data_IF_685178321062
#
_entry.id   IF_685178321062
#
_cell.length_a   1.000
_cell.length_b   1.000
_cell.length_c   1.000
_cell.angle_alpha   90.00
_cell.angle_beta   90.00
_cell.angle_gamma   90.00
#
_symmetry.space_group_name_H-M   'P 1'
#
loop_
_entity.id
_entity.type
_entity.pdbx_description
1 polymer ?
#
# COMPACT_ATOMS: atom_id res chain seq x y z
N UNK A 1 13.71 61.98 -68.61
CA UNK A 1 12.82 60.99 -67.93
C UNK A 1 13.79 60.33 -67.20
N UNK A 2 14.12 60.24 -65.51
CA UNK A 2 15.01 59.10 -64.64
C UNK A 2 13.74 58.46 -63.92
N UNK A 3 13.29 56.91 -64.04
CA UNK A 3 12.47 56.31 -63.16
C UNK A 3 13.48 55.85 -61.56
N UNK A 4 12.64 56.54 -60.77
CA UNK A 4 13.58 56.26 -59.72
C UNK A 4 12.68 54.98 -58.83
N UNK A 5 13.38 53.97 -58.92
CA UNK A 5 13.08 52.56 -58.36
C UNK A 5 12.90 51.77 -56.89
N UNK A 6 11.82 52.27 -55.82
CA UNK A 6 11.50 52.50 -55.01
C UNK A 6 11.85 50.86 -54.10
N UNK A 7 12.90 50.33 -53.39
CA UNK A 7 12.96 49.11 -52.80
C UNK A 7 12.65 49.21 -51.35
N UNK A 8 11.35 47.78 -51.11
CA UNK A 8 10.79 48.12 -49.79
C UNK A 8 11.52 47.25 -49.40
N UNK A 9 12.29 48.25 -47.77
CA UNK A 9 13.20 47.00 -46.74
C UNK A 9 12.10 46.44 -45.83
N UNK A 10 12.14 44.71 -46.33
CA UNK A 10 11.21 43.82 -45.13
C UNK A 10 11.85 43.97 -44.02
N UNK A 11 11.13 44.63 -42.98
CA UNK A 11 11.73 44.33 -41.32
C UNK A 11 11.30 42.79 -41.04
N UNK A 12 12.63 42.24 -40.75
CA UNK A 12 12.32 40.67 -39.97
C UNK A 12 12.28 40.85 -38.87
N UNK A 13 10.94 41.11 -37.70
CA UNK A 13 10.73 41.03 -36.96
C UNK A 13 11.23 39.43 -36.58
N UNK A 14 12.08 39.36 -35.59
CA UNK A 14 12.59 37.73 -34.86
C UNK A 14 12.20 37.96 -33.75
N UNK A 15 10.99 37.42 -33.53
CA UNK A 15 10.35 36.96 -31.98
C UNK A 15 11.25 35.68 -31.39
N UNK A 16 11.93 36.25 -30.63
CA UNK A 16 12.97 35.38 -29.80
C UNK A 16 11.55 35.01 -28.50
N UNK A 17 11.04 33.29 -28.99
CA UNK A 17 10.44 32.80 -28.19
C UNK A 17 11.57 32.21 -26.63
N UNK A 18 11.01 33.32 -25.84
CA UNK A 18 11.98 33.23 -24.55
C UNK A 18 11.31 31.80 -23.91
N UNK A 19 11.52 30.56 -24.01
CA UNK A 19 11.17 29.09 -23.58
C UNK A 19 11.49 29.70 -21.61
N UNK A 20 10.49 29.90 -20.96
CA UNK A 20 10.51 30.02 -19.75
C UNK A 20 10.39 28.66 -19.13
N UNK A 21 11.59 28.12 -19.21
CA UNK A 21 11.61 27.46 -18.06
C UNK A 21 11.21 27.52 -17.01
N UNK A 22 9.56 26.99 -17.13
CA UNK A 22 8.68 26.72 -15.35
C UNK A 22 9.48 25.88 -14.43
N UNK A 23 10.55 26.60 -13.92
CA UNK A 23 11.11 26.00 -12.45
C UNK A 23 9.65 25.67 -11.77
N UNK A 24 9.31 24.05 -11.24
CA UNK A 24 8.45 23.72 -10.68
C UNK A 24 9.09 24.25 -9.08
N UNK A 25 8.41 24.53 -8.41
CA UNK A 25 8.42 25.22 -6.80
C UNK A 25 8.93 24.21 -6.01
N UNK A 26 9.99 24.45 -5.37
CA UNK A 26 10.40 23.40 -4.46
C UNK A 26 9.22 22.87 -3.46
N UNK A 27 9.74 21.60 -3.30
CA UNK A 27 8.53 20.88 -2.27
C UNK A 27 9.41 21.04 -1.09
N UNK A 28 9.07 21.53 0.55
CA UNK A 28 9.05 21.37 1.49
C UNK A 28 8.01 20.70 2.32
N UNK A 29 8.72 19.44 2.83
CA UNK A 29 7.46 18.24 3.47
C UNK A 29 8.56 18.44 4.73
N UNK A 30 7.53 17.63 6.04
CA UNK A 30 8.02 17.18 7.28
C UNK A 30 7.61 16.12 7.74
N UNK A 31 8.15 14.86 7.87
CA UNK A 31 7.74 13.60 7.71
C UNK A 31 7.14 12.94 9.48
N UNK A 32 7.36 14.27 10.40
CA UNK A 32 6.78 13.79 12.00
C UNK A 32 8.45 14.03 12.36
N UNK A 33 9.50 13.67 12.28
CA UNK A 33 10.89 13.81 12.98
C UNK A 33 11.88 14.58 11.62
N UNK A 34 12.04 14.92 10.44
CA UNK A 34 12.50 15.20 9.16
C UNK A 34 12.09 16.46 8.65
N UNK A 35 12.58 17.32 8.36
CA UNK A 35 11.93 18.16 7.43
C UNK A 35 13.12 17.78 5.91
N UNK A 36 12.10 17.45 5.37
CA UNK A 36 12.76 16.99 3.78
C UNK A 36 12.53 17.96 2.65
N UNK A 37 13.59 18.46 2.06
CA UNK A 37 13.50 19.42 0.89
C UNK A 37 13.78 19.24 -0.49
N UNK A 38 12.95 19.03 -1.21
CA UNK A 38 13.16 18.92 -2.69
C UNK A 38 13.20 20.04 -3.78
N UNK A 39 14.27 20.29 -4.22
CA UNK A 39 14.38 21.12 -5.41
C UNK A 39 13.37 21.22 -6.37
N UNK A 40 13.35 20.32 -6.80
CA UNK A 40 12.17 20.15 -7.99
C UNK A 40 11.33 18.75 -7.14
N UNK A 41 9.84 18.41 -8.00
CA UNK A 41 9.18 17.01 -8.06
C UNK A 41 10.86 16.17 -8.82
N UNK A 42 10.65 14.83 -7.96
CA UNK A 42 11.44 14.06 -8.13
C UNK A 42 11.82 12.83 -9.26
N UNK A 43 12.07 12.97 -9.99
CA UNK A 43 12.23 11.41 -11.40
C UNK A 43 12.55 9.97 -11.26
N UNK A 44 13.31 9.87 -9.68
CA UNK A 44 14.00 8.76 -9.26
C UNK A 44 13.67 8.55 -8.25
N UNK A 45 12.39 7.61 -7.85
CA UNK A 45 11.87 7.19 -6.56
C UNK A 45 12.32 6.07 -6.40
N UNK A 46 12.98 6.17 -5.20
CA UNK A 46 13.24 4.03 -4.29
C UNK A 46 12.06 4.18 -3.37
N UNK A 47 11.59 3.19 -3.07
CA UNK A 47 10.76 3.23 -2.31
C UNK A 47 10.78 1.86 -1.33
N UNK A 48 11.13 1.39 -0.45
CA UNK A 48 11.44 0.34 0.80
C UNK A 48 10.13 -0.32 1.38
N UNK A 49 8.78 -0.60 1.10
CA UNK A 49 7.62 -1.02 1.25
C UNK A 49 6.66 -0.76 0.49
N UNK A 50 6.04 -1.76 0.21
CA UNK A 50 4.82 -2.45 -0.59
C UNK A 50 3.96 -1.23 -0.57
N UNK A 51 3.54 -0.53 0.74
CA UNK A 51 2.48 0.62 0.78
C UNK A 51 3.11 1.70 0.19
N UNK A 52 4.37 2.04 -0.06
CA UNK A 52 4.86 3.12 -0.72
C UNK A 52 4.68 2.66 -2.23
N UNK A 53 5.18 1.46 -3.01
CA UNK A 53 4.60 0.87 -4.28
C UNK A 53 3.25 1.57 -4.26
N UNK A 54 2.18 0.78 -3.66
CA UNK A 54 0.80 1.29 -3.78
C UNK A 54 0.33 2.83 -3.80
N UNK A 55 1.39 3.74 -3.04
CA UNK A 55 1.27 5.31 -3.28
C UNK A 55 1.83 5.78 -4.37
N UNK A 56 2.84 4.90 -4.99
CA UNK A 56 3.17 5.20 -6.51
C UNK A 56 2.32 5.06 -7.28
N UNK A 57 1.63 3.91 -7.60
CA UNK A 57 0.90 3.31 -8.27
C UNK A 57 -0.58 4.11 -8.28
N UNK A 58 -0.80 4.75 -7.27
CA UNK A 58 -1.95 5.30 -7.03
C UNK A 58 -1.54 6.95 -7.90
N UNK A 59 -1.08 6.94 -8.57
CA UNK A 59 -0.91 8.47 -9.62
C UNK A 59 0.35 8.18 -10.41
N UNK A 60 -0.09 6.70 -10.76
CA UNK A 60 1.06 6.66 -12.35
C UNK A 60 2.40 6.82 -12.42
N UNK A 61 3.44 6.29 -10.45
CA UNK A 61 4.71 7.16 -10.91
C UNK A 61 5.65 5.28 -11.14
N UNK A 62 6.43 5.18 -11.42
CA UNK A 62 7.32 4.25 -11.68
C UNK A 62 8.36 4.43 -10.75
N UNK A 63 8.71 3.77 -9.66
CA UNK A 63 10.03 3.99 -8.81
C UNK A 63 11.20 2.85 -9.65
N UNK A 64 12.57 3.68 -9.67
CA UNK A 64 13.68 3.28 -10.35
C UNK A 64 13.91 1.87 -9.30
N UNK A 65 13.31 1.92 -7.98
CA UNK A 65 14.09 0.67 -7.29
C UNK A 65 12.56 0.55 -6.29
N UNK A 66 12.59 -0.78 -5.90
CA UNK A 66 11.97 -1.01 -4.70
C UNK A 66 12.38 -1.98 -3.66
N UNK A 67 11.82 -2.00 -2.55
CA UNK A 67 12.09 -2.86 -1.70
C UNK A 67 11.44 -4.02 -1.67
N UNK A 68 11.37 -5.27 -2.33
CA UNK A 68 10.34 -6.33 -3.11
C UNK A 68 10.86 -7.62 -2.31
N UNK A 69 11.43 -7.53 -1.30
CA UNK A 69 11.83 -9.18 -0.77
C UNK A 69 12.59 -10.21 -1.51
N UNK A 70 13.06 -9.92 -2.95
CA UNK A 70 13.80 -10.59 -4.13
C UNK A 70 12.77 -11.25 -4.70
N UNK A 71 11.52 -10.68 -4.32
CA UNK A 71 10.31 -11.63 -5.18
C UNK A 71 8.73 -10.83 -5.75
N UNK A 72 9.01 -10.14 -6.80
CA UNK A 72 8.08 -9.11 -7.24
C UNK A 72 6.76 -9.49 -7.50
N UNK A 73 6.79 -10.97 -7.48
CA UNK A 73 4.88 -11.28 -7.46
C UNK A 73 4.00 -11.39 -5.68
N UNK A 74 5.29 -10.88 -4.79
CA UNK A 74 4.57 -10.72 -3.31
C UNK A 74 4.07 -9.19 -3.77
N UNK A 75 4.00 -8.25 -4.57
CA UNK A 75 3.72 -7.21 -4.96
C UNK A 75 2.06 -7.02 -5.26
N UNK A 76 0.96 -6.67 -5.14
CA UNK A 76 -0.14 -6.80 -5.40
C UNK A 76 0.16 -6.22 -6.91
N UNK A 77 -0.87 -7.21 -7.98
CA UNK A 77 -1.08 -7.56 -9.10
C UNK A 77 -1.54 -6.31 -9.59
N UNK A 78 -2.14 -5.54 -9.26
CA UNK A 78 -2.70 -4.64 -9.61
C UNK A 78 -2.02 -2.85 -9.05
N UNK A 79 -1.02 -3.12 -8.57
CA UNK A 79 -0.12 -2.01 -8.28
C UNK A 79 1.25 -2.48 -9.51
N UNK A 80 1.72 -3.59 -9.49
CA UNK A 80 2.53 -4.35 -10.96
C UNK A 80 2.06 -3.53 -12.35
N UNK A 81 0.70 -4.00 -12.50
CA UNK A 81 0.38 -3.73 -14.16
C UNK A 81 0.48 -2.11 -13.58
N UNK A 82 -0.03 -0.98 -12.73
CA UNK A 82 0.51 0.64 -12.66
C UNK A 82 1.42 0.99 -13.02
N UNK A 83 2.47 0.09 -12.31
CA UNK A 83 3.83 1.49 -12.24
C UNK A 83 4.48 0.31 -13.50
N UNK A 84 4.67 -0.83 -13.77
CA UNK A 84 5.41 -1.41 -14.49
C UNK A 84 6.82 -2.09 -13.55
N UNK A 85 8.21 -2.26 -14.21
CA UNK A 85 9.23 -2.56 -13.80
C UNK A 85 10.19 -1.55 -12.75
N UNK A 86 10.55 -2.52 -11.82
CA UNK A 86 11.54 -1.49 -11.15
C UNK A 86 12.95 -2.53 -10.77
N UNK A 87 13.83 -2.12 -10.39
CA UNK A 87 15.09 -2.90 -10.03
C UNK A 87 14.88 -3.13 -8.68
N UNK A 88 15.14 -4.61 -7.64
CA UNK A 88 15.04 -4.93 -6.71
C UNK A 88 16.15 -4.18 -5.95
N UNK A 89 15.97 -3.78 -5.06
CA UNK A 89 16.67 -3.10 -3.59
C UNK A 89 16.66 -4.43 -2.40
N UNK A 90 16.64 -5.36 -2.87
CA UNK A 90 16.87 -6.57 -1.38
C UNK A 90 15.52 -6.29 -0.52
N UNK A 91 15.52 -7.05 0.69
CA UNK A 91 14.48 -7.46 2.12
C UNK A 91 14.37 -5.97 2.29
N UNK A 92 12.80 -6.13 2.36
CA UNK A 92 12.15 -4.49 2.99
C UNK A 92 13.01 -4.45 4.49
N UNK A 93 12.83 -5.32 5.39
CA UNK A 93 13.93 -5.53 6.21
C UNK A 93 14.75 -5.18 6.38
N UNK A 94 15.86 -5.52 4.98
CA UNK A 94 17.34 -5.07 5.23
C UNK A 94 17.20 -5.20 3.63
N UNK A 95 17.10 -3.59 3.45
CA UNK A 95 17.21 -2.95 1.71
C UNK A 95 18.97 -3.05 1.68
N UNK A 96 19.48 -3.06 0.48
CA UNK A 96 20.01 -3.01 -0.09
C UNK A 96 20.86 -1.57 -0.13
N UNK A 97 21.56 -0.69 0.54
CA UNK A 97 21.85 0.70 0.76
C UNK A 97 23.13 0.69 -0.79
N UNK A 98 23.89 -0.18 -1.26
CA UNK A 98 24.37 0.13 -2.01
C UNK A 98 24.17 0.15 -3.56
N UNK A 99 22.87 -0.93 -3.67
CA UNK A 99 22.00 -0.87 -4.69
C UNK A 99 21.50 0.50 -4.79
N UNK A 100 20.42 0.63 -3.68
CA UNK A 100 20.08 1.92 -3.72
C UNK A 100 21.02 3.22 -4.78
N UNK A 101 22.23 2.98 -3.86
CA UNK A 101 23.17 4.17 -3.94
C UNK A 101 23.45 4.47 -5.67
N UNK A 102 23.56 2.52 -5.99
CA UNK A 102 24.01 3.04 -7.46
C UNK A 102 22.71 3.06 -8.49
N UNK A 103 21.60 3.04 -7.73
CA UNK A 103 20.10 4.04 -8.81
C UNK A 103 20.33 5.61 -8.48
N UNK A 104 21.05 6.03 -7.88
CA UNK A 104 21.20 7.60 -7.96
C UNK A 104 19.41 8.08 -7.94
N UNK A 105 18.85 7.84 -6.73
CA UNK A 105 17.64 8.16 -6.51
C UNK A 105 17.65 9.83 -5.99
N UNK A 106 16.65 10.43 -6.28
CA UNK A 106 16.27 11.79 -5.83
C UNK A 106 15.28 12.47 -5.02
N UNK A 107 14.67 10.95 -4.41
CA UNK A 107 14.05 10.64 -3.47
C UNK A 107 14.11 8.97 -3.15
N UNK A 108 14.35 8.75 -1.85
CA UNK A 108 14.31 7.93 -0.66
C UNK A 108 12.62 7.78 0.28
N UNK A 109 11.73 6.37 0.43
CA UNK A 109 10.49 6.70 0.79
C UNK A 109 10.84 5.46 1.64
N UNK A 110 11.27 5.30 2.82
CA UNK A 110 11.42 4.96 4.00
C UNK A 110 10.52 4.30 5.04
N UNK A 111 10.47 3.07 5.71
CA UNK A 111 9.51 2.81 6.83
C UNK A 111 10.04 3.17 8.23
N UNK A 112 9.54 4.00 8.77
CA UNK A 112 9.27 4.81 10.20
C UNK A 112 9.99 3.57 11.22
N UNK A 113 9.36 2.27 11.16
CA UNK A 113 9.32 1.35 11.93
C UNK A 113 10.53 0.23 11.80
N UNK A 114 11.06 0.27 10.38
CA UNK A 114 12.21 -0.80 9.91
C UNK A 114 13.55 -0.05 10.01
N UNK A 115 13.26 1.47 8.97
CA UNK A 115 14.76 1.91 8.59
C UNK A 115 14.90 3.05 8.85
N UNK A 116 14.56 3.68 10.33
CA UNK A 116 14.92 4.72 11.45
C UNK A 116 16.71 4.38 11.54
N UNK A 117 16.95 3.23 12.13
CA UNK A 117 18.47 3.04 12.58
C UNK A 117 19.49 3.53 10.65
N UNK A 118 18.72 2.99 10.09
CA UNK A 118 19.48 3.69 8.40
C UNK A 118 19.52 4.86 8.25
N UNK A 119 18.10 5.26 8.75
CA UNK A 119 18.07 7.14 7.85
C UNK A 119 19.27 7.70 7.21
N UNK A 120 20.43 7.54 8.65
CA UNK A 120 21.48 8.41 8.29
C UNK A 120 22.29 7.97 6.95
N UNK A 121 22.02 6.78 6.41
CA UNK A 121 22.99 6.22 5.44
C UNK A 121 22.17 6.74 3.84
N UNK A 122 21.01 6.32 4.69
CA UNK A 122 19.70 6.69 3.26
C UNK A 122 19.98 8.38 3.16
N UNK A 123 19.84 9.09 3.98
CA UNK A 123 19.61 10.33 3.90
C UNK A 123 21.39 10.59 3.09
N UNK A 124 22.26 10.28 3.71
CA UNK A 124 23.57 10.63 2.60
C UNK A 124 23.33 10.14 1.35
N UNK A 125 22.32 9.51 0.56
CA UNK A 125 22.04 9.09 -0.46
C UNK A 125 21.91 10.06 -1.85
N UNK A 126 20.13 10.41 -0.56
CA UNK A 126 19.49 11.79 -1.52
C UNK A 126 18.12 11.79 -0.43
N UNK A 127 17.33 12.70 -0.02
CA UNK A 127 16.24 13.16 0.45
C UNK A 127 15.00 11.98 0.67
N UNK A 128 15.00 11.73 2.13
CA UNK A 128 14.60 10.37 2.43
C UNK A 128 13.36 11.13 3.54
N UNK A 129 12.10 10.51 3.05
CA UNK A 129 10.85 10.59 3.77
C UNK A 129 10.93 9.27 4.52
N UNK A 130 10.55 9.24 5.75
CA UNK A 130 10.52 8.16 6.97
C UNK A 130 8.88 8.42 7.45
N UNK A 131 8.43 7.50 6.53
CA UNK A 131 6.69 7.13 6.99
C UNK A 131 6.37 5.99 7.52
N UNK A 132 5.29 5.96 8.70
CA UNK A 132 4.56 4.73 9.38
C UNK A 132 4.27 3.75 7.62
N UNK A 133 4.34 2.77 7.76
CA UNK A 133 3.83 1.42 7.15
C UNK A 133 3.66 0.20 7.89
N UNK A 134 4.42 -0.22 8.35
CA UNK A 134 4.25 -1.51 9.37
C UNK A 134 3.91 -1.04 10.81
N UNK A 135 2.27 -1.41 10.98
CA UNK A 135 1.43 -1.17 12.30
C UNK A 135 0.55 0.00 12.11
N UNK A 136 0.30 0.32 10.64
CA UNK A 136 -1.02 1.42 10.28
C UNK A 136 -1.94 0.94 9.83
N UNK A 137 -3.11 1.48 10.65
CA UNK A 137 -4.50 1.29 10.04
C UNK A 137 -5.00 1.99 8.42
N UNK A 138 -5.68 1.74 8.15
CA UNK A 138 -6.23 2.11 6.54
C UNK A 138 -6.39 4.02 6.56
N UNK A 139 -6.65 4.63 7.45
CA UNK A 139 -6.54 6.02 7.49
C UNK A 139 -5.11 6.60 7.78
N UNK A 140 -4.35 5.67 8.60
CA UNK A 140 -2.70 6.28 8.61
C UNK A 140 -2.21 5.91 7.06
N UNK A 141 -2.61 4.95 6.59
CA UNK A 141 -1.67 4.80 5.37
C UNK A 141 -2.25 5.35 4.07
N UNK A 142 -3.99 5.93 4.53
CA UNK A 142 -3.40 7.24 3.07
C UNK A 142 -3.11 8.58 3.66
N UNK A 143 -2.51 9.00 4.52
CA UNK A 143 -2.02 9.96 5.52
C UNK A 143 -0.57 9.97 4.69
N UNK A 144 -0.19 8.47 4.81
CA UNK A 144 1.10 8.26 4.40
C UNK A 144 1.18 8.69 2.12
N UNK A 145 0.25 8.30 2.47
CA UNK A 145 0.00 8.28 0.68
C UNK A 145 -0.19 9.92 0.19
N UNK A 146 -0.69 11.16 0.98
CA UNK A 146 -1.00 11.86 0.74
C UNK A 146 0.24 12.73 1.30
N UNK A 147 1.55 12.30 1.57
CA UNK A 147 2.57 13.29 2.17
C UNK A 147 3.34 12.77 0.55
N UNK A 148 3.49 11.59 0.25
CA UNK A 148 3.95 10.82 -0.75
C UNK A 148 3.68 11.49 -2.18
N UNK A 149 1.64 11.63 -1.94
CA UNK A 149 1.22 12.58 -3.91
C UNK A 149 1.97 14.06 -3.28
N UNK A 150 1.97 14.57 -2.17
CA UNK A 150 3.04 15.66 -2.21
C UNK A 150 4.47 15.86 -2.17
N UNK A 151 5.42 14.94 -2.11
CA UNK A 151 6.54 15.01 -2.10
C UNK A 151 6.74 14.65 -4.14
N UNK A 152 5.62 14.42 -4.71
CA UNK A 152 6.05 13.42 -6.01
C UNK A 152 5.27 15.00 -6.14
N UNK A 153 4.91 16.29 -6.43
CA UNK A 153 3.94 17.27 -6.77
C UNK A 153 3.17 16.84 -7.41
N UNK A 154 2.52 15.75 -6.54
CA UNK A 154 0.93 15.20 -7.49
C UNK A 154 -0.04 15.10 -6.76
N UNK A 155 -0.22 16.43 -5.38
CA UNK A 155 -0.95 16.29 -4.24
C UNK A 155 -2.71 16.01 -5.11
N UNK A 156 -2.89 17.23 -6.31
CA UNK A 156 -4.58 16.89 -6.79
C UNK A 156 -4.85 15.74 -7.12
N UNK A 157 -3.77 15.07 -7.92
CA UNK A 157 -3.95 13.78 -8.57
C UNK A 157 -4.29 12.44 -7.21
N UNK A 158 -3.43 12.21 -6.32
CA UNK A 158 -3.55 11.80 -4.97
C UNK A 158 -4.68 12.02 -3.71
N UNK A 159 -5.33 13.25 -4.16
CA UNK A 159 -6.38 14.04 -3.57
C UNK A 159 -7.84 12.94 -3.98
N UNK A 160 -7.57 13.26 -5.31
CA UNK A 160 -8.93 13.10 -6.26
C UNK A 160 -8.79 11.27 -6.04
N UNK A 161 -7.65 10.37 -6.04
CA UNK A 161 -7.66 9.26 -6.11
C UNK A 161 -7.89 8.54 -4.56
N UNK A 162 -7.55 8.95 -3.80
CA UNK A 162 -8.08 8.80 -2.03
C UNK A 162 -9.58 9.13 -1.99
N UNK A 163 -9.97 10.49 -2.83
CA UNK A 163 -11.16 10.12 -2.43
C UNK A 163 -11.89 9.24 -3.49
N UNK A 164 -11.77 8.63 -4.42
CA UNK A 164 -12.69 7.67 -5.63
C UNK A 164 -12.54 6.57 -4.76
N UNK A 165 -11.25 6.14 -4.05
CA UNK A 165 -10.76 5.13 -3.11
C UNK A 165 -12.05 4.82 -1.78
N UNK A 166 -12.41 6.08 -1.29
CA UNK A 166 -13.14 6.10 -0.09
C UNK A 166 -14.69 6.16 -0.99
N UNK A 167 -15.18 6.60 -2.06
CA UNK A 167 -16.36 6.26 -2.79
C UNK A 167 -16.33 4.95 -3.20
N UNK A 168 -15.59 4.13 -3.52
CA UNK A 168 -15.78 2.64 -3.77
C UNK A 168 -15.76 1.85 -2.49
N UNK A 169 -15.08 2.09 -1.67
CA UNK A 169 -15.26 1.56 -0.53
C UNK A 169 -16.90 1.69 0.47
N UNK A 170 -17.31 2.70 0.42
CA UNK A 170 -18.46 3.34 0.86
C UNK A 170 -19.81 2.86 -0.31
N UNK A 171 -19.80 2.30 -1.79
CA UNK A 171 -20.62 1.46 -2.27
C UNK A 171 -20.47 0.16 -2.32
N UNK A 172 -19.59 -0.69 -2.12
CA UNK A 172 -19.15 -1.79 -1.05
C UNK A 172 -19.64 -2.40 -0.06
N UNK A 173 -19.54 -1.05 1.15
CA UNK A 173 -20.67 -1.02 2.38
C UNK A 173 -21.89 -1.29 1.93
N UNK A 174 -22.84 -0.71 1.48
CA UNK A 174 -24.01 -0.86 0.80
C UNK A 174 -24.56 -2.37 0.70
N UNK A 175 -23.28 -3.09 0.21
CA UNK A 175 -23.72 -4.36 -0.20
C UNK A 175 -23.33 -5.39 0.77
N UNK A 176 -22.75 -4.84 1.54
CA UNK A 176 -22.48 -5.73 3.14
C UNK A 176 -24.01 -6.01 4.04
N UNK A 177 -23.77 -7.95 3.81
CA UNK A 177 -24.85 -7.99 5.03
C UNK A 177 -24.67 -7.15 6.44
N UNK A 178 -26.17 -6.57 6.75
CA UNK A 178 -25.83 -6.24 8.28
C UNK A 178 -25.36 -6.55 9.31
N UNK A 179 -24.59 -6.45 10.26
CA UNK A 179 -24.16 -6.95 11.34
C UNK A 179 -23.08 -8.17 11.42
N UNK A 180 -22.27 -8.23 9.77
CA UNK A 180 -21.77 -9.56 9.20
C UNK A 180 -20.25 -9.14 10.30
N UNK A 181 -20.06 -10.21 10.94
CA UNK A 181 -18.34 -10.24 11.97
C UNK A 181 -17.71 -10.72 10.81
N UNK A 182 -16.42 -10.37 10.82
CA UNK A 182 -15.57 -11.17 9.83
C UNK A 182 -14.08 -11.04 10.71
N UNK A 183 -13.03 -12.34 10.60
CA UNK A 183 -11.36 -11.95 11.08
C UNK A 183 -10.69 -12.60 10.11
N UNK A 184 -9.99 -11.75 9.75
CA UNK A 184 -8.36 -12.17 9.12
C UNK A 184 -7.58 -12.49 9.51
N UNK A 185 -6.76 -13.74 9.39
CA UNK A 185 -5.90 -14.31 9.98
C UNK A 185 -4.88 -14.86 8.92
N UNK A 186 -3.51 -14.73 9.22
CA UNK A 186 -2.41 -16.00 8.32
C UNK A 186 -1.54 -17.13 9.47
N UNK A 187 -2.08 -18.16 8.57
CA UNK A 187 -1.61 -19.14 9.21
C UNK A 187 -0.41 -19.49 8.37
N UNK A 188 0.85 -19.71 9.55
CA UNK A 188 1.83 -20.52 9.41
C UNK A 188 2.08 -21.92 9.49
N UNK A 189 3.40 -22.32 9.30
CA UNK A 189 3.53 -23.82 10.00
C UNK A 189 2.80 -24.37 11.22
N UNK A 190 3.37 -23.65 11.74
CA UNK A 190 3.07 -23.85 13.51
C UNK A 190 2.34 -22.73 14.59
N UNK A 191 1.74 -21.28 13.37
CA UNK A 191 0.91 -20.12 14.07
C UNK A 191 0.21 -19.38 13.28
N UNK A 192 -0.75 -19.24 14.46
CA UNK A 192 -1.64 -18.25 13.51
C UNK A 192 -1.92 -17.02 13.97
N UNK A 193 -2.21 -15.80 13.55
CA UNK A 193 -1.98 -14.65 13.84
C UNK A 193 -3.07 -14.12 13.31
N UNK A 194 -4.03 -13.06 14.07
CA UNK A 194 -5.35 -12.50 13.80
C UNK A 194 -5.16 -11.12 13.31
N UNK A 195 -5.77 -10.50 12.83
CA UNK A 195 -5.92 -8.81 12.66
C UNK A 195 -6.82 -8.67 12.63
N UNK A 196 -6.34 -7.87 13.98
CA UNK A 196 -7.74 -6.86 14.85
C UNK A 196 -8.31 -5.89 14.34
N UNK A 197 -8.90 -5.14 14.43
CA UNK A 197 -9.58 -3.69 14.06
C UNK A 197 -8.78 -2.80 13.62
N UNK A 198 -7.63 -2.48 14.51
CA UNK A 198 -6.63 -1.30 14.93
C UNK A 198 -5.85 -1.80 13.72
N UNK A 199 -5.53 -3.34 12.52
CA UNK A 199 -4.74 -3.69 11.75
C UNK A 199 -5.10 -3.07 10.14
N UNK A 200 -4.58 -3.03 9.28
CA UNK A 200 -4.86 -1.91 8.36
C UNK A 200 -5.93 -3.23 7.92
N UNK A 201 -5.78 -4.80 7.64
CA UNK A 201 -6.93 -5.22 7.02
C UNK A 201 -8.05 -5.18 7.98
N UNK A 202 -7.90 -5.35 9.04
CA UNK A 202 -9.06 -5.01 9.97
C UNK A 202 -9.75 -3.86 10.05
N UNK A 203 -8.98 -2.72 10.03
CA UNK A 203 -9.53 -1.13 9.49
C UNK A 203 -10.16 -0.80 7.88
N UNK A 204 -9.99 -1.36 6.72
CA UNK A 204 -10.37 -1.44 5.55
C UNK A 204 -11.43 -2.91 6.01
N UNK A 205 -11.85 -3.75 6.54
CA UNK A 205 -13.19 -4.44 6.88
C UNK A 205 -13.95 -3.68 8.00
N UNK A 206 -13.46 -3.12 8.33
CA UNK A 206 -15.29 -1.78 9.14
C UNK A 206 -14.70 -0.74 8.48
N UNK A 207 -14.47 -0.20 7.79
CA UNK A 207 -14.56 0.30 6.50
C UNK A 207 -15.68 0.59 5.34
N UNK A 208 -16.00 -0.98 5.29
CA UNK A 208 -16.87 -0.97 4.51
C UNK A 208 -17.96 -1.81 5.57
N UNK A 209 -17.91 -1.41 6.51
CA UNK A 209 -19.05 -1.56 7.51
C UNK A 209 -19.08 -3.34 8.06
N UNK A 210 -17.98 -3.69 8.38
CA UNK A 210 -17.75 -5.49 9.08
C UNK A 210 -17.31 -5.51 10.42
N UNK A 211 -18.42 -5.90 11.35
CA UNK A 211 -17.31 -6.42 12.43
C UNK A 211 -16.48 -7.13 12.37
N UNK A 212 -14.79 -6.73 13.29
CA UNK A 212 -14.00 -7.34 13.13
C UNK A 212 -13.95 -7.45 14.87
N UNK A 213 -13.50 -8.86 15.24
CA UNK A 213 -13.04 -9.51 16.62
C UNK A 213 -11.84 -9.00 17.28
N UNK A 214 -12.22 -8.14 18.33
CA UNK A 214 -10.65 -7.86 18.83
C UNK A 214 -10.42 -9.07 20.01
N UNK A 215 -9.24 -9.32 20.57
CA UNK A 215 -8.61 -11.10 21.33
C UNK A 215 -8.98 -10.12 22.38
N UNK A 216 -8.93 -8.98 22.72
CA UNK A 216 -9.22 -8.01 24.17
C UNK A 216 -9.30 -6.45 23.76
N UNK A 217 -9.55 -5.69 24.81
CA UNK A 217 -9.69 -4.07 24.80
C UNK A 217 -7.87 -3.58 24.83
N UNK A 218 -7.81 -3.12 23.86
CA UNK A 218 -6.14 -2.52 23.66
C UNK A 218 -5.34 -3.49 22.90
N UNK A 219 -5.58 -4.33 22.27
CA UNK A 219 -5.37 -5.37 21.39
C UNK A 219 -3.93 -5.02 20.62
N UNK A 220 -2.94 -5.47 20.31
CA UNK A 220 -1.76 -5.08 19.35
C UNK A 220 -2.97 -5.52 18.38
N UNK A 221 -2.28 -4.47 16.97
CA UNK A 221 -2.90 -4.78 15.57
C UNK A 221 -3.05 -5.99 14.67
N UNK A 222 -1.79 -6.85 15.47
CA UNK A 222 -1.61 -8.28 14.94
C UNK A 222 -1.63 -9.23 16.22
N UNK A 223 -2.32 -10.13 16.61
CA UNK A 223 -1.71 -11.42 17.34
C UNK A 223 -2.09 -12.29 17.36
N UNK A 224 -1.13 -13.07 17.98
CA UNK A 224 -1.02 -14.28 17.95
C UNK A 224 -2.19 -15.47 18.74
N UNK A 225 -2.77 -16.37 18.02
CA UNK A 225 -3.86 -16.97 18.62
C UNK A 225 -3.65 -18.23 18.93
N UNK A 226 -4.31 -19.14 19.75
CA UNK A 226 -4.60 -20.51 20.05
C UNK A 226 -6.17 -20.96 19.15
N UNK A 227 -6.04 -22.41 18.76
CA UNK A 227 -7.58 -22.71 18.93
C UNK A 227 -8.51 -22.12 19.59
N UNK A 228 -8.17 -21.90 21.17
CA UNK A 228 -9.09 -21.67 22.28
C UNK A 228 -9.88 -20.53 21.74
N UNK A 229 -8.69 -19.22 21.45
CA UNK A 229 -8.58 -18.48 22.05
C UNK A 229 -9.23 -18.11 20.78
N UNK A 230 -9.47 -18.56 18.93
CA UNK A 230 -10.17 -18.21 18.35
C UNK A 230 -11.55 -18.41 18.16
N UNK A 231 -11.89 -19.87 18.82
CA UNK A 231 -13.44 -19.83 19.30
C UNK A 231 -13.58 -19.03 20.35
N UNK A 232 -12.94 -18.53 21.10
CA UNK A 232 -13.86 -17.52 22.22
C UNK A 232 -13.70 -16.17 21.08
N UNK A 233 -13.62 -16.11 19.98
CA UNK A 233 -13.48 -14.91 18.96
C UNK A 233 -14.96 -15.11 18.62
N UNK A 234 -15.24 -16.69 18.16
CA UNK A 234 -16.44 -16.59 17.05
C UNK A 234 -16.83 -15.81 15.98
N UNK A 235 -15.97 -15.97 15.39
CA UNK A 235 -15.98 -14.99 13.80
C UNK A 235 -17.30 -15.26 13.24
N UNK A 236 -18.20 -15.02 12.70
CA UNK A 236 -19.03 -14.97 11.77
C UNK A 236 -18.41 -16.10 10.22
N UNK A 237 -17.55 -15.34 9.99
CA UNK A 237 -16.47 -15.23 8.51
C UNK A 237 -15.05 -15.15 8.92
N UNK A 238 -14.59 -16.74 8.89
CA UNK A 238 -12.94 -16.45 9.31
C UNK A 238 -12.07 -16.64 8.09
N UNK A 239 -11.15 -15.74 7.88
CA UNK A 239 -10.87 -15.62 5.95
C UNK A 239 -9.32 -15.88 6.25
N UNK A 240 -8.78 -16.60 5.92
CA UNK A 240 -7.21 -17.45 6.26
C UNK A 240 -6.42 -17.21 5.14
N UNK A 241 -5.50 -16.55 5.22
CA UNK A 241 -4.28 -16.37 4.28
C UNK A 241 -3.28 -17.33 4.22
N UNK A 242 -2.82 -18.06 3.94
CA UNK A 242 -1.80 -19.35 4.14
C UNK A 242 -0.22 -18.79 3.85
N UNK A 243 0.63 -18.21 4.51
CA UNK A 243 2.12 -18.00 4.03
C UNK A 243 2.52 -19.00 3.56
N UNK A 244 2.46 -20.49 3.98
CA UNK A 244 2.91 -22.00 3.40
C UNK A 244 1.92 -22.72 3.86
N UNK A 245 2.27 -24.02 3.41
CA UNK A 245 1.21 -25.11 3.57
C UNK A 245 2.47 -26.53 3.72
N UNK A 246 2.03 -27.19 4.43
CA UNK A 246 0.94 -27.40 5.37
C UNK A 246 1.57 -26.41 6.57
N UNK A 247 0.00 -25.59 6.80
CA UNK A 247 -0.50 -24.24 7.84
C UNK A 247 -0.85 -25.50 9.28
N UNK A 248 -0.81 -24.53 10.76
CA UNK A 248 -1.29 -24.45 11.46
C UNK A 248 -3.11 -25.14 11.58
N UNK A 249 -3.51 -24.41 10.28
CA UNK A 249 -4.92 -24.34 10.35
C UNK A 249 -5.17 -25.98 9.35
N UNK A 250 -4.29 -26.59 9.05
CA UNK A 250 -4.58 -28.27 7.94
C UNK A 250 -4.50 -29.01 9.07
N UNK A 251 -3.65 -28.43 10.79
CA UNK A 251 -3.83 -29.32 11.74
C UNK A 251 -4.75 -29.26 12.55
N UNK A 252 -5.17 -27.94 12.85
CA UNK A 252 -6.61 -27.46 13.58
C UNK A 252 -8.13 -28.24 13.02
N UNK A 253 -7.99 -28.19 11.41
CA UNK A 253 -8.78 -28.98 10.60
C UNK A 253 -9.25 -30.07 11.07
N UNK A 254 -8.09 -30.85 11.63
CA UNK A 254 -8.51 -32.48 12.36
C UNK A 254 -9.16 -32.73 13.66
N UNK A 255 -8.89 -31.36 14.36
CA UNK A 255 -9.61 -31.13 15.91
C UNK A 255 -11.13 -30.91 16.29
N UNK A 256 -11.56 -31.96 17.12
CA UNK A 256 -12.83 -31.66 17.44
C UNK A 256 -13.38 -30.25 17.11
N UNK A 257 -12.33 -29.37 18.41
CA UNK A 257 -12.40 -27.97 18.79
C UNK A 257 -12.82 -27.08 17.34
N UNK A 258 -12.11 -27.48 16.11
CA UNK A 258 -12.13 -26.62 15.22
C UNK A 258 -13.61 -26.63 14.94
N UNK A 259 -14.32 -28.10 15.02
CA UNK A 259 -15.38 -28.65 14.05
C UNK A 259 -16.91 -27.85 15.01
N UNK A 260 -16.66 -26.86 15.78
CA UNK A 260 -17.53 -26.39 16.79
C UNK A 260 -17.26 -24.70 16.38
N UNK A 261 -16.21 -24.37 16.25
CA UNK A 261 -16.25 -22.61 15.28
C UNK A 261 -17.51 -22.72 14.38
N UNK A 262 -18.10 -21.38 15.10
CA UNK A 262 -19.54 -21.10 13.94
C UNK A 262 -19.23 -20.50 12.50
N UNK A 263 -18.15 -20.06 12.37
CA UNK A 263 -17.83 -20.22 11.08
C UNK A 263 -17.51 -21.49 10.26
N UNK A 264 -16.96 -22.70 10.74
CA UNK A 264 -16.48 -23.46 10.09
C UNK A 264 -18.00 -24.65 9.97
N UNK A 265 -19.08 -24.43 11.48
CA UNK A 265 -20.35 -25.30 11.04
C UNK A 265 -21.26 -24.84 9.82
N UNK A 266 -21.23 -23.10 9.34
CA UNK A 266 -21.54 -22.35 9.12
C UNK A 266 -21.07 -22.79 7.66
N UNK A 267 -19.78 -23.34 7.05
CA UNK A 267 -19.14 -23.51 5.70
C UNK A 267 -18.59 -21.62 5.64
N UNK A 268 -18.29 -21.04 6.28
CA UNK A 268 -17.73 -19.19 6.70
C UNK A 268 -16.64 -19.29 6.84
N UNK A 269 -15.89 -20.24 6.26
CA UNK A 269 -14.13 -20.43 6.42
C UNK A 269 -13.56 -19.97 4.68
N UNK A 270 -13.12 -18.73 4.38
CA UNK A 270 -12.48 -18.96 2.98
C UNK A 270 -10.92 -18.62 3.05
N UNK A 271 -11.00 -18.98 2.11
CA UNK A 271 -9.19 -18.26 1.50
C UNK A 271 -9.17 -17.52 1.02
N UNK A 272 -7.79 -16.71 1.33
CA UNK A 272 -7.38 -14.96 0.90
C UNK A 272 -5.84 -15.35 0.47
N UNK A 273 -5.55 -14.58 -0.26
CA UNK A 273 -3.98 -14.55 -0.51
C UNK A 273 -3.43 -13.48 0.35
N UNK A 274 -2.78 -14.30 1.50
CA UNK A 274 -2.46 -14.14 2.36
C UNK A 274 -1.19 -12.94 2.33
N UNK A 275 -0.15 -12.61 0.85
CA UNK A 275 0.88 -11.67 0.72
C UNK A 275 -0.20 -10.26 0.49
N UNK A 276 -1.42 -10.38 -0.06
CA UNK A 276 -2.24 -9.16 -0.68
C UNK A 276 -2.73 -8.60 0.64
N UNK A 277 -3.10 -9.67 1.58
CA UNK A 277 -3.90 -9.08 2.85
C UNK A 277 -3.07 -8.57 4.01
N UNK A 278 -2.15 -9.17 4.12
CA UNK A 278 -1.13 -8.79 4.83
C UNK A 278 0.06 -7.98 5.31
N UNK A 279 0.47 -8.04 3.99
CA UNK A 279 2.09 -7.76 3.51
C UNK A 279 1.83 -5.93 2.33
N UNK A 280 0.52 -6.31 1.37
CA UNK A 280 0.10 -4.83 0.92
C UNK A 280 -0.44 -4.26 1.62
N UNK A 281 -0.58 -2.69 1.42
CA UNK A 281 -1.30 -1.59 1.78
C UNK A 281 -1.07 -0.47 1.22
N UNK A 282 -2.19 0.61 1.00
CA UNK A 282 -2.29 1.38 0.37
C UNK A 282 -3.65 1.66 -0.22
N UNK A 283 -3.86 2.68 -1.34
CA UNK A 283 -5.04 3.38 -1.66
C UNK A 283 -5.52 1.77 -2.47
N UNK A 284 -4.62 1.14 -3.04
CA UNK A 284 -5.10 -0.24 -4.27
C UNK A 284 -5.51 -1.40 -3.19
N UNK A 285 -4.53 -1.54 -2.21
CA UNK A 285 -4.99 -2.57 -1.31
C UNK A 285 -6.04 -2.84 -0.55
N UNK A 286 -6.40 -2.05 -0.53
CA UNK A 286 -7.94 -1.14 -0.05
C UNK A 286 -9.23 -1.71 -0.59
N UNK A 287 -9.08 -1.34 -1.17
CA UNK A 287 -10.13 -1.67 -2.93
C UNK A 287 -10.10 -3.25 -3.13
N UNK A 288 -8.60 -3.93 -3.24
CA UNK A 288 -8.80 -5.28 -3.22
C UNK A 288 -9.24 -6.29 -2.02
N UNK A 289 -9.01 -5.81 -0.81
CA UNK A 289 -9.63 -6.77 0.57
C UNK A 289 -11.07 -6.10 0.01
N UNK A 290 -11.23 -4.94 0.10
CA UNK A 290 -13.09 -4.74 0.32
C UNK A 290 -13.44 -5.27 -0.81
N UNK A 291 -13.14 -5.71 -2.41
CA UNK A 291 -14.01 -6.19 -3.13
C UNK A 291 -13.86 -7.82 -2.68
N UNK A 292 -12.53 -7.87 -2.42
CA UNK A 292 -12.71 -9.66 -1.67
C UNK A 292 -13.80 -9.97 -0.84
N UNK A 293 -13.87 -9.33 0.17
CA UNK A 293 -14.55 -9.54 1.52
C UNK A 293 -16.14 -9.56 0.39
N UNK A 294 -16.30 -8.41 -0.23
CA UNK A 294 -17.75 -8.97 -0.52
C UNK A 294 -17.90 -9.91 -1.34
N UNK A 295 -16.86 -10.60 -2.27
CA UNK A 295 -17.17 -11.60 -3.22
C UNK A 295 -17.41 -12.65 -2.60
N UNK A 296 -16.36 -13.08 -1.36
CA UNK A 296 -16.51 -13.86 -0.26
C UNK A 296 -17.75 -14.33 -0.04
N UNK A 297 -18.42 -13.00 0.86
CA UNK A 297 -19.79 -12.46 1.81
C UNK A 297 -21.07 -13.20 1.29
N UNK A 298 -21.11 -12.95 -0.33
CA UNK A 298 -21.97 -13.14 -1.73
C UNK A 298 -21.67 -14.68 -2.04
N UNK A 299 -21.10 -15.47 -1.56
CA UNK A 299 -20.66 -16.89 -1.92
C UNK A 299 -19.62 -16.87 -2.88
N UNK A 300 -19.11 -16.25 -3.27
CA UNK A 300 -17.72 -16.63 -4.06
C UNK A 300 -16.51 -16.40 -3.91
N UNK A 301 -15.46 -16.42 -4.52
CA UNK A 301 -14.21 -16.87 -4.69
C UNK A 301 -13.63 -15.59 -4.26
N UNK A 302 -12.47 -15.21 -3.01
CA UNK A 302 -11.48 -14.06 -3.18
C UNK A 302 -10.50 -14.46 -4.95
N UNK A 303 -9.88 -13.17 -5.18
CA UNK A 303 -9.46 -13.49 -6.33
C UNK A 303 -7.42 -13.84 -5.56
N UNK A 304 -7.48 -14.93 -5.62
CA UNK A 304 -5.97 -15.70 -5.39
C UNK A 304 -4.96 -14.98 -6.11
N UNK A 305 -3.63 -14.62 -6.05
CA UNK A 305 -2.92 -13.81 -6.82
C UNK A 305 -2.32 -15.59 -7.57
N UNK A 306 -1.99 -15.44 -9.01
CA UNK A 306 -1.27 -16.59 -9.60
C UNK A 306 0.30 -16.06 -9.15
#
# INVERSE_FOLDING_TARGET
>A
MRLLRSIPTLAACLLALSSSVLNAAPIDLNDGQHAVHLPDAPKRVVVLEFSFLDSLAAVDVTPVGAADDGDANRVLPRVRQAIGQWTSVGLRSQPSIEEIARLKPDLIVADLNRHQALYSDLASIAPTLLLPSRGEDYEGSLKSAELIGKALGKSPQMAVRIQKNRDNLKAIAQQIPAGASVLFGVAREDSFSVHGPDSYAGSVLQAIGLKVPSVRANAAPTEFVSLEQLLALDPGWLLVGHYRRPSIVDTWSKQPLWQVLGAVRNQHVAEVDGDSWARNRGVLASEQIAEDALAILKGGKAVLSQ
#
